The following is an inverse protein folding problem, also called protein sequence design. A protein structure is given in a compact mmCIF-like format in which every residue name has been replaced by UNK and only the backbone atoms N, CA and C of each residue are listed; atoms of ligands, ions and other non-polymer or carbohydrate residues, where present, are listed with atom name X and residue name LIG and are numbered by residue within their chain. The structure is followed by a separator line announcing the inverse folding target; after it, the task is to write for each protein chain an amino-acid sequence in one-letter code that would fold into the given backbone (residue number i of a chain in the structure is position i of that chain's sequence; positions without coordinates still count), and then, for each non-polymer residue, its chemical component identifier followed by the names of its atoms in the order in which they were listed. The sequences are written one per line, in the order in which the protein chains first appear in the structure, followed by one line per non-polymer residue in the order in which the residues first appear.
data_IF_105130360194
#
_entry.id   IF_105130360194
#
_cell.length_a   1.000
_cell.length_b   1.000
_cell.length_c   1.000
_cell.angle_alpha   90.00
_cell.angle_beta   90.00
_cell.angle_gamma   90.00
#
_symmetry.space_group_name_H-M   'P 1'
#
loop_
_entity.id
_entity.type
_entity.pdbx_description
1 polymer ?
#
# COMPACT_ATOMS: atom_id res chain seq x y z
N UNK A 1 1.81 10.54 13.77
CA UNK A 1 0.66 10.77 13.83
C UNK A 1 0.68 11.14 12.25
N UNK A 2 1.38 11.79 11.66
CA UNK A 2 1.77 12.13 10.07
C UNK A 2 1.52 10.79 9.22
N UNK A 3 2.33 9.77 9.56
CA UNK A 3 2.04 8.31 8.55
C UNK A 3 0.42 8.19 8.34
N UNK A 4 -0.32 8.20 9.51
CA UNK A 4 -2.00 7.92 9.94
C UNK A 4 -2.94 8.79 9.09
N UNK A 5 -2.04 10.47 9.18
CA UNK A 5 -3.06 11.44 8.17
C UNK A 5 -3.00 11.28 6.81
N UNK A 6 -1.60 10.85 6.51
CA UNK A 6 -1.47 10.86 4.79
C UNK A 6 -2.76 9.45 4.21
N UNK A 7 -2.53 7.91 5.55
CA UNK A 7 -3.59 7.21 5.22
C UNK A 7 -4.96 7.24 4.61
N UNK A 8 -5.34 8.36 5.87
CA UNK A 8 -6.73 8.80 5.40
C UNK A 8 -6.70 9.93 4.57
N UNK A 9 -6.21 10.45 4.54
CA UNK A 9 -6.19 11.53 2.98
C UNK A 9 -6.06 10.70 1.97
N UNK A 10 -5.30 9.43 1.66
CA UNK A 10 -5.40 9.13 0.37
C UNK A 10 -7.36 7.68 0.42
N UNK A 11 -7.37 7.54 1.60
CA UNK A 11 -8.69 6.74 1.61
C UNK A 11 -9.83 7.11 1.34
N UNK A 12 -10.12 8.56 1.90
CA UNK A 12 -10.72 9.11 1.50
C UNK A 12 -11.01 10.04 0.53
N UNK A 13 -9.56 10.36 -0.20
CA UNK A 13 -10.00 10.96 -1.39
C UNK A 13 -10.38 10.15 -3.02
N UNK A 14 -9.72 8.69 -2.47
CA UNK A 14 -10.32 7.84 -3.25
C UNK A 14 -11.85 7.61 -2.98
N UNK A 15 -12.24 7.36 -1.95
CA UNK A 15 -13.84 6.86 -1.63
C UNK A 15 -14.37 8.00 -2.10
N UNK A 16 -14.08 9.19 -1.96
CA UNK A 16 -15.19 10.60 -2.13
C UNK A 16 -15.39 10.34 -4.18
N UNK A 17 -13.89 10.66 -4.46
CA UNK A 17 -13.92 10.44 -6.03
C UNK A 17 -14.47 9.34 -6.96
N UNK A 18 -14.46 7.96 -6.24
CA UNK A 18 -15.26 6.86 -7.17
C UNK A 18 -16.76 6.92 -6.44
N UNK A 19 -16.69 7.31 -5.34
CA UNK A 19 -18.67 7.48 -4.72
C UNK A 19 -18.73 8.75 -5.81
N UNK A 20 -18.76 9.74 -6.36
CA UNK A 20 -19.25 10.74 -6.60
C UNK A 20 -19.18 10.49 -8.36
N UNK A 21 -18.27 9.48 -8.50
CA UNK A 21 -17.82 9.40 -10.21
C UNK A 21 -18.98 7.85 -10.21
N UNK A 22 -18.91 7.16 -9.45
CA UNK A 22 -19.94 6.18 -9.64
C UNK A 22 -21.48 6.75 -9.45
N UNK A 23 -21.58 7.37 -8.90
CA UNK A 23 -23.19 8.41 -8.97
C UNK A 23 -23.52 8.83 -10.16
N UNK A 24 -22.93 9.39 -10.78
CA UNK A 24 -22.83 10.40 -12.01
C UNK A 24 -22.88 9.43 -13.05
N UNK A 25 -21.87 8.30 -12.98
CA UNK A 25 -22.19 7.02 -14.60
C UNK A 25 -22.55 6.09 -14.57
N UNK A 26 -23.67 5.79 -13.01
CA UNK A 26 -24.41 4.70 -12.82
C UNK A 26 -25.84 5.49 -14.42
N UNK A 27 -26.36 4.40 -14.78
CA UNK A 27 -27.40 4.56 -15.53
C UNK A 27 -28.82 3.92 -14.73
N UNK A 28 -28.72 3.04 -13.84
CA UNK A 28 -30.11 2.77 -12.58
C UNK A 28 -29.95 3.64 -11.52
N UNK A 29 -30.10 4.23 -10.70
CA UNK A 29 -30.99 4.79 -9.67
C UNK A 29 -30.61 3.65 -8.49
N UNK A 30 -29.38 3.58 -8.00
CA UNK A 30 -28.88 3.28 -6.77
C UNK A 30 -28.92 3.99 -5.71
N UNK A 31 -29.03 3.06 -4.33
CA UNK A 31 -28.82 4.34 -3.11
C UNK A 31 -27.47 4.81 -2.76
N UNK A 32 -27.06 6.10 -2.42
CA UNK A 32 -25.81 6.59 -1.81
C UNK A 32 -25.16 5.38 -1.35
N UNK A 33 -25.90 4.84 -0.32
CA UNK A 33 -24.76 3.51 0.59
C UNK A 33 -24.57 2.49 -0.31
N UNK A 34 -24.86 2.12 -1.09
CA UNK A 34 -24.35 1.55 -2.16
C UNK A 34 -23.17 1.92 -3.28
N UNK A 35 -22.78 3.33 -3.86
CA UNK A 35 -22.53 4.10 -4.05
C UNK A 35 -20.87 3.99 -3.11
N UNK A 36 -21.20 4.36 -2.21
CA UNK A 36 -20.46 4.54 -0.90
C UNK A 36 -19.56 3.73 -0.70
N UNK A 37 -20.18 2.39 -0.43
CA UNK A 37 -19.76 0.68 -0.13
C UNK A 37 -19.01 0.73 -1.79
N UNK A 38 -19.16 0.92 -2.83
CA UNK A 38 -17.88 0.47 -3.56
C UNK A 38 -16.64 1.47 -3.59
N UNK A 39 -17.21 2.76 -2.72
CA UNK A 39 -16.07 3.61 -3.01
C UNK A 39 -14.89 3.32 -1.63
N UNK A 40 -15.67 2.96 -0.73
CA UNK A 40 -14.45 2.24 0.13
C UNK A 40 -14.34 0.72 0.04
N UNK A 41 -14.75 -0.03 -0.55
CA UNK A 41 -13.99 -1.44 -1.21
C UNK A 41 -13.00 -1.22 -2.22
N UNK A 42 -12.94 -0.02 -3.58
CA UNK A 42 -11.90 0.08 -4.14
C UNK A 42 -10.76 1.17 -3.28
N UNK A 43 -11.35 2.01 -2.41
CA UNK A 43 -10.03 2.40 -1.49
C UNK A 43 -9.50 1.34 -0.56
N UNK A 44 -10.34 1.01 -0.08
CA UNK A 44 -9.80 -0.42 1.05
C UNK A 44 -8.78 -1.10 0.47
N UNK A 45 -9.20 -1.50 -1.30
CA UNK A 45 -8.12 -2.78 -2.12
C UNK A 45 -6.65 -1.66 -2.34
N UNK A 46 -7.02 -0.60 -2.66
CA UNK A 46 -5.87 0.45 -2.88
C UNK A 46 -4.67 0.45 -1.57
N UNK A 47 -5.31 0.98 -0.19
CA UNK A 47 -4.62 0.92 0.51
C UNK A 47 -4.04 -0.66 1.33
N UNK A 48 -4.46 -1.53 0.93
CA UNK A 48 -4.46 -2.87 1.54
C UNK A 48 -3.39 -3.01 0.28
N UNK A 49 -3.31 -2.77 -0.43
CA UNK A 49 -2.04 -3.51 -1.82
C UNK A 49 -0.57 -2.46 -1.07
N UNK A 50 -1.32 -1.00 -1.29
CA UNK A 50 0.32 -0.21 -0.51
C UNK A 50 0.87 -1.09 0.75
N UNK A 51 -0.22 -1.29 1.32
CA UNK A 51 0.47 -1.36 2.74
C UNK A 51 0.77 -2.87 2.87
N UNK A 52 0.86 -3.89 1.47
CA UNK A 52 1.40 -5.35 1.37
C UNK A 52 2.30 -5.59 0.65
N UNK A 53 2.65 -4.45 -0.26
CA UNK A 53 3.92 -4.21 -0.90
C UNK A 53 4.65 -3.36 -0.23
N UNK A 54 4.28 -2.62 1.20
CA UNK A 54 5.62 -1.84 1.95
C UNK A 54 5.90 -2.74 2.80
N UNK A 55 4.98 -3.67 3.32
CA UNK A 55 5.26 -5.32 4.05
C UNK A 55 6.57 -5.87 3.37
N UNK A 56 6.05 -6.38 2.17
CA UNK A 56 6.90 -7.18 1.13
C UNK A 56 8.62 -6.48 0.86
N UNK A 57 8.45 -5.15 1.53
CA UNK A 57 9.87 -4.57 1.43
C UNK A 57 10.80 -4.54 2.48
N UNK A 58 9.78 -4.11 3.87
CA UNK A 58 9.87 -4.13 5.02
C UNK A 58 10.91 -5.60 5.53
N UNK A 59 10.27 -6.45 5.03
CA UNK A 59 10.75 -7.89 5.17
C UNK A 59 11.76 -8.45 4.97
N UNK A 60 12.55 -8.06 3.45
CA UNK A 60 13.50 -8.23 3.00
C UNK A 60 13.47 -9.18 1.33
N UNK A 61 11.74 -9.81 1.13
CA UNK A 61 11.34 -10.25 0.19
C UNK A 61 11.85 -10.01 -0.50
N UNK A 62 11.68 -8.10 -1.09
CA UNK A 62 12.35 -8.13 -2.45
C UNK A 62 13.93 -7.72 -2.13
N UNK A 63 14.55 -8.12 -1.10
CA UNK A 63 15.86 -8.54 -1.19
C UNK A 63 16.32 -10.06 -1.90
N UNK A 64 15.47 -10.82 -1.33
CA UNK A 64 15.64 -11.93 -1.81
C UNK A 64 15.77 -12.22 -3.64
N UNK A 65 14.27 -11.76 -3.82
CA UNK A 65 14.06 -11.22 -5.38
C UNK A 65 14.76 -11.09 -6.49
N UNK A 66 15.50 -9.50 -5.59
CA UNK A 66 16.91 -9.05 -6.63
C UNK A 66 18.21 -9.55 -6.19
N UNK A 67 18.15 -10.44 -5.24
CA UNK A 67 19.26 -10.84 -5.13
C UNK A 67 20.22 -11.05 -6.00
N UNK A 68 20.04 -11.66 -7.42
CA UNK A 68 20.81 -12.12 -8.15
C UNK A 68 20.89 -11.09 -8.71
N UNK A 69 20.33 -9.81 -9.69
CA UNK A 69 20.78 -9.01 -10.22
C UNK A 69 21.25 -8.13 -9.31
N UNK A 70 21.21 -7.90 -7.75
CA UNK A 70 22.74 -7.35 -6.86
C UNK A 70 23.99 -7.41 -7.08
N UNK A 71 23.69 -8.64 -6.95
CA UNK A 71 25.09 -9.37 -7.10
C UNK A 71 25.61 -9.77 -8.79
N UNK A 72 25.35 -9.10 -9.40
CA UNK A 72 25.21 -8.91 -11.04
C UNK A 72 26.03 -7.93 -11.15
N UNK A 73 24.89 -6.67 -10.23
CA UNK A 73 25.22 -5.49 -10.09
C UNK A 73 26.29 -4.76 -9.93
N UNK A 74 26.68 -5.30 -8.29
CA UNK A 74 28.08 -5.46 -7.11
C UNK A 74 29.17 -5.83 -8.40
N UNK A 75 29.18 -6.93 -8.97
CA UNK A 75 30.40 -7.54 -9.85
C UNK A 75 30.85 -6.44 -10.53
N UNK A 76 30.48 -5.87 -11.46
CA UNK A 76 30.20 -5.01 -12.21
C UNK A 76 31.12 -3.74 -12.11
N UNK A 77 30.12 -3.41 -10.71
CA UNK A 77 31.23 -2.04 -10.24
C UNK A 77 32.36 -2.14 -9.54
N UNK A 78 32.32 -3.39 -9.12
CA UNK A 78 33.90 -3.94 -8.75
C UNK A 78 34.91 -3.77 -9.52
N UNK A 79 34.22 -4.23 -10.63
CA UNK A 79 35.18 -4.43 -11.91
C UNK A 79 35.72 -2.53 -12.33
N UNK A 80 35.12 -1.80 -11.91
CA UNK A 80 35.02 -0.22 -12.17
C UNK A 80 35.80 0.34 -11.03
N UNK A 81 35.38 -0.44 -9.57
CA UNK A 81 35.95 0.67 -9.21
C UNK A 81 36.43 -0.91 -7.56
N UNK A 82 37.32 -1.01 -7.49
CA UNK A 82 37.57 -2.18 -6.52
C UNK A 82 37.43 -1.96 -5.33
N UNK A 83 37.55 -0.32 -4.79
CA UNK A 83 36.81 -0.16 -3.21
C UNK A 83 35.40 0.17 -3.29
N UNK A 84 34.79 -0.24 -3.89
CA UNK A 84 33.32 0.21 -4.06
C UNK A 84 32.70 -0.97 -2.90
N UNK A 85 32.46 -0.36 -2.09
CA UNK A 85 31.84 -0.91 -0.62
C UNK A 85 30.06 -0.06 -1.10
N UNK A 86 29.28 -1.31 -0.89
CA UNK A 86 27.39 -0.93 -1.06
C UNK A 86 27.31 -0.29 0.65
N UNK A 87 26.26 0.80 0.21
CA UNK A 87 25.41 1.23 1.42
C UNK A 87 24.92 0.19 2.41
N UNK A 88 25.42 0.16 3.59
CA UNK A 88 24.81 -0.37 4.92
C UNK A 88 23.18 -0.85 4.58
N UNK A 89 22.72 -2.23 4.49
CA UNK A 89 21.62 -2.49 4.56
C UNK A 89 20.75 -2.08 5.52
N UNK A 90 19.69 -1.66 5.75
CA UNK A 90 18.78 -1.16 6.44
C UNK A 90 18.58 -1.67 7.56
N UNK A 91 18.81 -0.46 8.81
CA UNK A 91 19.07 -1.59 9.71
C UNK A 91 17.80 -1.93 10.59
N UNK A 92 18.21 -3.31 11.15
CA UNK A 92 17.10 -4.10 11.68
C UNK A 92 15.55 -3.21 12.59
N UNK A 93 16.13 -2.21 13.04
CA UNK A 93 15.40 -1.25 13.44
C UNK A 93 14.38 -0.27 12.49
N UNK A 94 15.27 0.14 11.51
CA UNK A 94 14.51 0.65 10.46
C UNK A 94 13.27 -0.40 9.52
N UNK A 95 14.05 -1.41 10.01
CA UNK A 95 12.71 -2.55 8.86
C UNK A 95 11.64 -2.90 10.14
N UNK A 96 12.04 -2.86 11.16
CA UNK A 96 10.62 -3.09 12.34
C UNK A 96 9.78 -1.71 11.95
N UNK A 97 10.40 -0.27 12.20
CA UNK A 97 9.27 0.69 12.13
C UNK A 97 8.73 0.93 10.79
N UNK A 98 9.44 -0.18 9.13
CA UNK A 98 8.77 0.53 8.08
C UNK A 98 7.64 -0.82 8.71
N UNK A 99 7.90 -1.85 8.93
CA UNK A 99 6.67 -3.27 8.79
C UNK A 99 5.21 -2.49 9.57
N UNK A 100 6.09 -1.92 10.76
CA UNK A 100 4.90 -1.18 11.52
C UNK A 100 4.23 -0.02 10.79
N UNK A 101 4.44 0.77 9.99
CA UNK A 101 4.10 1.14 9.45
C UNK A 101 3.03 0.94 8.49
N UNK A 102 3.95 -0.69 7.69
CA UNK A 102 2.95 -0.98 6.31
C UNK A 102 1.35 -1.57 7.50
N UNK A 103 1.94 -2.28 8.33
CA UNK A 103 0.44 -2.88 9.10
C UNK A 103 -0.63 -1.56 9.47
N UNK A 104 -0.44 -0.37 9.60
CA UNK A 104 -1.33 0.60 9.48
C UNK A 104 -1.98 0.64 8.39
N UNK A 105 -1.31 0.28 7.01
CA UNK A 105 -2.18 0.51 5.56
C UNK A 105 -2.73 -0.33 5.31
N UNK A 106 -2.07 -1.49 5.70
CA UNK A 106 -3.17 -3.19 5.58
C UNK A 106 -4.31 -2.95 6.88
N UNK A 107 -4.21 -2.34 7.67
CA UNK A 107 -5.25 -2.58 9.06
C UNK A 107 -6.49 -1.44 8.57
N UNK A 108 -6.18 -0.61 8.04
CA UNK A 108 -7.15 0.32 7.11
C UNK A 108 -7.28 -0.09 5.78
N UNK A 109 -7.08 -0.84 5.11
CA UNK A 109 -7.53 -1.42 3.92
C UNK A 109 -8.36 -2.29 4.36
N UNK A 110 -7.79 -3.55 5.19
CA UNK A 110 -9.19 -4.35 5.40
C UNK A 110 -10.13 -4.02 6.01
N UNK A 111 -10.31 -3.12 7.22
CA UNK A 111 -11.53 -2.28 7.87
C UNK A 111 -12.16 -1.85 7.10
N UNK A 112 -11.51 -1.07 5.59
CA UNK A 112 -12.41 -0.47 4.78
C UNK A 112 -13.43 -1.47 4.11
N UNK A 113 -12.45 -2.34 3.77
CA UNK A 113 -12.98 -3.67 3.05
C UNK A 113 -14.19 -4.49 3.53
N UNK A 114 -14.17 -4.40 5.02
CA UNK A 114 -15.41 -5.10 6.04
C UNK A 114 -16.65 -3.94 5.63
N UNK A 115 -15.90 -2.52 6.16
CA UNK A 115 -17.57 -1.99 6.13
C UNK A 115 -17.84 -1.60 4.73
N UNK A 116 -17.94 -1.87 3.70
CA UNK A 116 -18.17 -1.72 2.44
C UNK A 116 -18.92 -2.85 2.17
N UNK A 117 -18.66 -3.68 3.29
CA UNK A 117 -19.39 -5.30 3.00
C UNK A 117 -20.94 -5.09 3.69
N UNK A 118 -20.32 -4.61 4.82
CA UNK A 118 -21.44 -4.19 6.06
C UNK A 118 -22.14 -3.43 5.83
N UNK A 119 -21.90 -2.22 5.07
CA UNK A 119 -22.69 -1.01 4.64
C UNK A 119 -23.78 -1.96 3.57
N UNK A 120 -23.62 -2.47 2.20
CA UNK A 120 -24.19 -3.60 1.19
C UNK A 120 -25.22 -4.08 1.85
N UNK A 121 -25.15 -4.71 3.21
CA UNK A 121 -26.23 -5.84 3.73
C UNK A 121 -26.64 -4.84 4.49
N UNK A 122 -27.20 -3.42 4.79
CA UNK A 122 -28.06 -2.26 5.23
C UNK A 122 -28.92 -1.82 4.02
#
# INVERSE_FOLDING_TARGET
MKNFRSILIVWGIVTIAYTVWSNLSYYQDETIGFHLSGGLFVAGILVFAVGMFSHMGATGLFDGFMYGFKRNRRAKLKEIDPDYEEDEEASPEDRANQKRSAWRWVYVGVTSVVLSYVITLV
#
